data_IF_645287559356
#
_entry.id   IF_645287559356
#
_cell.length_a   1.000
_cell.length_b   1.000
_cell.length_c   1.000
_cell.angle_alpha   90.00
_cell.angle_beta   90.00
_cell.angle_gamma   90.00
#
_symmetry.space_group_name_H-M   'P 1'
#
loop_
_entity.id
_entity.type
_entity.pdbx_description
1 polymer ?
#
# COMPACT_ATOMS: atom_id res chain seq x y z
N UNK A 1 35.79 -13.74 0.38
CA UNK A 1 35.62 -13.46 1.92
C UNK A 1 35.84 -14.33 2.81
N UNK A 2 36.46 -14.75 3.62
CA UNK A 2 37.39 -15.69 4.66
C UNK A 2 35.96 -16.01 5.43
N UNK A 3 35.46 -17.22 5.96
CA UNK A 3 34.96 -17.41 7.08
C UNK A 3 34.92 -16.02 7.97
N UNK A 4 36.33 -16.49 9.00
CA UNK A 4 36.67 -15.92 9.80
C UNK A 4 36.70 -14.50 9.61
N UNK A 5 36.40 -13.81 8.51
CA UNK A 5 36.07 -12.76 8.54
C UNK A 5 34.53 -11.95 8.64
N UNK A 6 34.08 -13.17 8.31
CA UNK A 6 32.72 -12.69 8.77
C UNK A 6 32.43 -12.29 10.33
N UNK A 7 32.99 -13.58 10.85
CA UNK A 7 32.79 -13.88 11.83
C UNK A 7 33.04 -12.55 12.66
N UNK A 8 34.07 -12.33 13.11
CA UNK A 8 34.73 -11.19 13.01
C UNK A 8 33.64 -9.93 13.04
N UNK A 9 33.15 -9.31 12.08
CA UNK A 9 32.43 -8.68 11.88
C UNK A 9 30.89 -9.00 12.45
N UNK A 10 30.40 -9.90 12.64
CA UNK A 10 29.55 -10.16 13.62
C UNK A 10 29.42 -9.73 15.05
N UNK A 11 30.71 -10.25 15.03
CA UNK A 11 30.85 -10.82 16.72
C UNK A 11 31.70 -8.58 17.02
N UNK A 12 31.80 -8.12 16.24
CA UNK A 12 32.30 -6.76 16.77
C UNK A 12 31.03 -5.44 16.00
N UNK A 13 29.59 -6.39 15.68
CA UNK A 13 28.25 -5.78 15.31
C UNK A 13 28.88 -5.00 14.36
N UNK A 14 30.01 -4.66 13.12
CA UNK A 14 30.26 -4.04 11.92
C UNK A 14 29.09 -3.48 11.40
N UNK A 15 28.18 -3.01 11.40
CA UNK A 15 26.78 -3.30 10.28
C UNK A 15 27.58 -2.60 8.87
N UNK A 16 28.75 -1.87 8.84
CA UNK A 16 29.15 -0.62 7.70
C UNK A 16 29.47 -2.40 7.00
N UNK A 17 30.15 -3.06 7.99
CA UNK A 17 31.32 -4.19 7.38
C UNK A 17 30.26 -5.45 6.28
N UNK A 18 29.44 -5.61 7.65
CA UNK A 18 27.88 -6.74 7.07
C UNK A 18 27.08 -6.41 5.94
N UNK A 19 27.08 -4.95 5.83
CA UNK A 19 26.26 -4.15 4.72
C UNK A 19 27.15 -4.55 3.39
N UNK A 20 28.05 -4.00 3.41
CA UNK A 20 29.17 -4.84 2.49
C UNK A 20 29.46 -5.86 2.05
N UNK A 21 29.91 -6.86 3.17
CA UNK A 21 29.71 -8.00 2.33
C UNK A 21 28.27 -8.62 1.95
N UNK A 22 27.13 -7.84 2.28
CA UNK A 22 26.07 -8.67 1.87
C UNK A 22 26.08 -8.07 0.40
N UNK A 23 26.41 -7.04 -0.25
CA UNK A 23 26.50 -6.49 -1.24
C UNK A 23 27.53 -7.17 -2.34
N UNK A 24 28.83 -7.56 -1.92
CA UNK A 24 29.67 -8.35 -2.39
C UNK A 24 29.14 -9.26 -2.45
N UNK A 25 28.48 -10.18 -1.90
CA UNK A 25 27.79 -12.09 -2.09
C UNK A 25 26.48 -11.75 -3.05
N UNK A 26 25.90 -10.32 -3.01
CA UNK A 26 24.47 -10.48 -4.03
C UNK A 26 25.10 -10.48 -5.52
N UNK A 27 26.42 -9.55 -5.43
CA UNK A 27 26.82 -9.35 -6.91
C UNK A 27 27.66 -10.87 -7.49
N UNK A 28 27.59 -11.35 -6.60
CA UNK A 28 28.13 -13.12 -6.98
C UNK A 28 26.90 -14.02 -7.58
N UNK A 29 25.90 -13.48 -7.02
CA UNK A 29 24.60 -14.38 -6.94
C UNK A 29 25.31 -16.00 -5.97
N UNK A 30 25.91 -15.73 -4.81
CA UNK A 30 26.57 -16.91 -3.79
C UNK A 30 25.25 -16.65 -2.82
N UNK A 31 23.99 -17.26 -3.60
CA UNK A 31 22.68 -17.40 -2.36
C UNK A 31 22.97 -18.02 -1.02
N UNK A 32 23.85 -18.93 -1.30
CA UNK A 32 23.94 -19.90 0.09
C UNK A 32 24.83 -19.32 1.37
N UNK A 33 26.00 -18.56 0.45
CA UNK A 33 26.60 -17.61 1.67
C UNK A 33 25.56 -16.25 2.06
N UNK A 34 24.78 -15.92 1.46
CA UNK A 34 23.72 -14.64 2.45
C UNK A 34 22.92 -15.63 3.23
N UNK A 35 22.15 -16.75 3.05
CA UNK A 35 21.65 -17.43 3.67
C UNK A 35 22.24 -17.93 5.12
N UNK A 36 23.74 -18.79 4.78
CA UNK A 36 24.46 -18.71 5.93
C UNK A 36 24.65 -17.51 6.83
N UNK A 37 25.12 -15.80 6.17
CA UNK A 37 25.45 -15.15 6.45
C UNK A 37 23.92 -14.41 7.56
N UNK A 38 22.81 -15.06 7.08
CA UNK A 38 20.87 -14.30 7.91
C UNK A 38 21.30 -15.00 9.00
N UNK A 39 21.74 -16.23 8.73
CA UNK A 39 21.27 -17.40 9.63
C UNK A 39 22.10 -17.54 10.88
N UNK A 40 23.13 -16.97 10.49
CA UNK A 40 24.34 -16.62 11.93
C UNK A 40 24.28 -15.44 11.89
N UNK A 41 23.67 -14.26 11.98
CA UNK A 41 23.56 -13.26 12.22
C UNK A 41 21.87 -13.35 13.38
N UNK A 42 21.32 -14.29 12.50
CA UNK A 42 19.96 -14.79 13.63
C UNK A 42 20.36 -14.98 14.92
N UNK A 43 21.27 -15.76 15.04
CA UNK A 43 22.21 -16.74 16.06
C UNK A 43 22.55 -15.93 16.92
N UNK A 44 23.66 -14.68 16.16
CA UNK A 44 24.12 -13.75 17.06
C UNK A 44 23.14 -12.77 17.75
N UNK A 45 22.07 -12.39 16.87
CA UNK A 45 20.93 -11.82 18.06
C UNK A 45 20.56 -12.36 19.15
N UNK A 46 20.23 -13.78 18.80
CA UNK A 46 19.97 -14.32 20.36
C UNK A 46 21.02 -14.21 21.66
N UNK A 47 21.87 -14.23 20.62
CA UNK A 47 23.38 -13.41 21.75
C UNK A 47 23.99 -12.70 22.06
N UNK A 48 22.88 -11.60 22.06
CA UNK A 48 22.71 -10.25 22.35
C UNK A 48 23.27 -9.36 21.66
N UNK A 49 24.00 -9.60 20.20
CA UNK A 49 24.27 -8.68 19.21
C UNK A 49 23.51 -7.76 18.51
N UNK A 50 23.98 -6.91 18.53
CA UNK A 50 22.66 -5.78 17.31
C UNK A 50 22.69 -5.87 16.41
N UNK A 51 22.46 -6.82 15.70
CA UNK A 51 22.75 -7.82 13.98
C UNK A 51 21.25 -7.70 13.51
N UNK A 52 20.49 -7.44 14.02
CA UNK A 52 19.18 -7.61 13.67
C UNK A 52 18.56 -7.33 12.03
N UNK A 53 19.29 -5.77 12.25
CA UNK A 53 19.31 -4.94 10.63
C UNK A 53 19.64 -6.05 9.75
N UNK A 54 21.05 -6.37 9.56
CA UNK A 54 21.51 -7.20 9.19
C UNK A 54 21.08 -8.20 8.44
N UNK A 55 20.28 -9.44 9.14
CA UNK A 55 19.61 -10.59 8.83
C UNK A 55 18.29 -10.06 8.04
N UNK A 56 17.68 -9.06 8.48
CA UNK A 56 16.27 -8.72 7.87
C UNK A 56 16.72 -8.12 6.24
N UNK A 57 18.06 -7.37 6.32
CA UNK A 57 18.29 -6.71 5.21
C UNK A 57 18.84 -8.18 3.96
N UNK A 58 19.75 -9.29 4.46
CA UNK A 58 19.44 -10.20 3.60
C UNK A 58 18.28 -10.82 3.81
N UNK A 59 17.18 -10.82 4.15
CA UNK A 59 15.77 -11.32 3.45
C UNK A 59 15.48 -10.24 2.47
N UNK A 60 15.69 -9.44 3.10
CA UNK A 60 15.00 -8.54 1.39
C UNK A 60 15.69 -8.86 0.56
N UNK A 61 17.10 -8.71 0.71
CA UNK A 61 18.43 -8.89 -1.06
C UNK A 61 17.66 -10.46 -1.37
N UNK A 62 17.37 -11.40 -0.79
CA UNK A 62 16.75 -12.80 -1.06
C UNK A 62 15.47 -12.70 -1.46
N UNK A 63 14.36 -11.54 -1.06
CA UNK A 63 13.69 -11.99 -1.69
C UNK A 63 13.30 -10.56 -3.40
N UNK A 64 14.91 -9.71 -3.21
CA UNK A 64 14.68 -9.26 -4.49
C UNK A 64 15.68 -9.72 -5.38
N UNK A 65 16.48 -9.96 -5.29
CA UNK A 65 17.89 -10.66 -6.74
C UNK A 65 17.95 -11.93 -6.47
N UNK A 66 17.40 -12.76 -5.26
CA UNK A 66 17.80 -14.29 -5.23
C UNK A 66 16.62 -15.24 -6.49
N UNK A 67 16.76 -16.34 -7.09
CA UNK A 67 16.01 -17.13 -7.68
C UNK A 67 15.00 -17.31 -7.19
N UNK A 68 13.57 -17.33 -7.61
CA UNK A 68 12.16 -17.13 -7.10
C UNK A 68 12.00 -18.53 -5.55
N UNK A 69 12.61 -20.29 -6.20
CA UNK A 69 12.60 -20.43 -5.31
C UNK A 69 13.35 -20.21 -3.67
N UNK A 70 13.77 -19.48 -3.80
CA UNK A 70 14.53 -18.73 -2.63
C UNK A 70 14.44 -17.64 -1.58
N UNK A 71 13.64 -16.78 -3.22
CA UNK A 71 13.13 -15.61 -2.60
C UNK A 71 11.87 -15.87 -1.80
N UNK A 72 11.06 -16.99 -1.82
CA UNK A 72 9.88 -17.23 -1.79
C UNK A 72 10.23 -17.73 0.18
N UNK A 73 11.50 -18.21 0.44
CA UNK A 73 11.51 -18.81 1.57
C UNK A 73 11.97 -17.80 2.55
N UNK A 74 11.85 -16.54 2.03
CA UNK A 74 11.24 -15.13 3.58
C UNK A 74 10.44 -14.71 3.54
N UNK A 75 9.04 -15.35 2.36
CA UNK A 75 7.66 -14.87 2.40
C UNK A 75 7.20 -15.40 3.55
N UNK A 76 7.19 -14.83 4.85
CA UNK A 76 6.59 -15.15 6.05
C UNK A 76 5.82 -14.14 6.67
N UNK A 77 5.45 -14.32 7.45
CA UNK A 77 4.61 -13.27 8.53
C UNK A 77 5.92 -12.70 9.23
N UNK A 78 5.92 -11.50 9.88
CA UNK A 78 6.97 -10.91 10.61
C UNK A 78 8.25 -11.02 10.37
N UNK A 79 8.79 -11.23 9.01
CA UNK A 79 9.83 -11.07 8.11
C UNK A 79 9.87 -10.15 7.26
N UNK A 80 11.75 -9.06 7.33
CA UNK A 80 11.14 -8.11 6.35
C UNK A 80 10.61 -6.51 7.17
N UNK A 81 9.96 -6.98 8.48
CA UNK A 81 9.22 -6.20 9.28
C UNK A 81 9.70 -4.67 9.01
N UNK A 82 11.22 -4.51 8.71
CA UNK A 82 12.11 -3.37 8.98
C UNK A 82 12.34 -3.28 7.03
N UNK A 83 12.55 -3.64 6.43
CA UNK A 83 12.79 -3.71 5.17
C UNK A 83 11.77 -2.33 4.54
N UNK A 84 12.16 -2.28 3.22
CA UNK A 84 11.84 -1.17 2.16
C UNK A 84 10.47 -1.11 1.59
N UNK A 85 9.31 -2.34 2.34
CA UNK A 85 8.51 -3.04 1.87
C UNK A 85 8.07 -4.37 2.05
N UNK A 86 7.23 -4.89 2.22
CA UNK A 86 6.70 -5.71 2.58
C UNK A 86 7.83 -7.11 1.79
N UNK A 87 7.87 -7.87 1.98
CA UNK A 87 8.68 -9.00 1.28
C UNK A 87 8.16 -9.41 0.07
N UNK A 88 6.96 -10.26 0.31
CA UNK A 88 6.08 -10.48 -0.67
C UNK A 88 6.19 -9.46 -1.80
N UNK A 89 5.83 -8.04 -1.56
CA UNK A 89 5.66 -6.60 -2.69
C UNK A 89 7.12 -6.82 -3.84
N UNK A 90 7.98 -6.87 -2.64
CA UNK A 90 9.58 -6.60 -2.98
C UNK A 90 9.54 -8.28 -4.32
N UNK A 91 9.77 -9.45 -3.84
CA UNK A 91 9.82 -10.70 -4.64
C UNK A 91 8.89 -10.67 -6.00
N UNK A 92 7.68 -9.75 -5.84
CA UNK A 92 6.54 -9.97 -6.83
C UNK A 92 7.05 -8.54 -7.90
N UNK A 93 8.13 -7.84 -7.60
CA UNK A 93 8.37 -6.59 -8.24
C UNK A 93 9.21 -7.24 -9.21
N UNK A 94 10.05 -8.37 -8.65
CA UNK A 94 11.70 -8.51 -9.28
C UNK A 94 11.00 -10.29 -10.40
N UNK A 95 10.32 -11.00 -10.09
CA UNK A 95 9.69 -12.09 -10.22
C UNK A 95 8.06 -12.34 -10.74
N UNK A 96 8.06 -13.03 -11.99
CA UNK A 96 6.55 -13.68 -12.65
C UNK A 96 5.72 -14.35 -11.63
N UNK A 97 4.47 -14.28 -11.80
CA UNK A 97 3.61 -14.87 -10.87
C UNK A 97 3.93 -16.99 -10.73
N UNK A 98 4.46 -17.47 -12.40
CA UNK A 98 4.58 -18.63 -12.82
C UNK A 98 6.12 -19.10 -12.09
N UNK A 99 6.76 -18.50 -11.80
CA UNK A 99 8.01 -18.46 -10.87
C UNK A 99 8.06 -18.65 -9.34
N UNK A 100 6.93 -17.79 -8.78
CA UNK A 100 6.63 -17.36 -7.73
C UNK A 100 5.63 -19.09 -7.06
N UNK A 101 4.66 -18.68 -7.84
CA UNK A 101 3.37 -19.49 -7.69
C UNK A 101 3.82 -20.90 -6.75
N UNK A 102 4.49 -21.69 -7.31
CA UNK A 102 5.23 -22.87 -7.15
C UNK A 102 5.60 -23.11 -5.98
N UNK A 103 5.95 -22.02 -5.27
CA UNK A 103 6.68 -21.87 -3.94
C UNK A 103 6.20 -21.36 -3.18
N UNK A 104 4.60 -20.95 -2.78
CA UNK A 104 3.85 -19.49 -2.14
C UNK A 104 2.90 -20.74 -1.49
N UNK A 105 3.37 -21.02 -0.02
CA UNK A 105 3.07 -22.60 0.52
C UNK A 105 1.73 -21.37 1.74
N UNK A 106 2.26 -20.41 2.04
CA UNK A 106 1.44 -19.92 2.86
C UNK A 106 0.57 -19.06 2.10
N UNK A 107 -1.19 -18.94 2.22
CA UNK A 107 -2.02 -18.61 1.11
C UNK A 107 -2.67 -16.83 1.83
N UNK A 108 -2.35 -16.59 2.84
CA UNK A 108 -2.18 -14.76 2.48
C UNK A 108 -1.10 -14.04 2.20
N UNK A 109 -0.09 -14.90 1.95
CA UNK A 109 1.34 -14.53 1.24
C UNK A 109 1.20 -14.84 -0.33
N UNK A 110 0.48 -15.85 -0.54
CA UNK A 110 0.12 -16.16 -1.89
C UNK A 110 -0.78 -15.30 -2.39
N UNK A 111 -2.12 -15.25 -2.04
CA UNK A 111 -2.91 -13.92 -2.37
C UNK A 111 -2.45 -13.06 -2.69
N UNK A 112 -1.51 -12.10 -1.80
CA UNK A 112 -1.33 -10.86 -1.89
C UNK A 112 -0.15 -10.79 -2.99
N UNK A 113 0.93 -11.86 -3.26
CA UNK A 113 1.82 -11.89 -4.37
C UNK A 113 1.09 -11.78 -5.75
N UNK A 114 -0.11 -12.65 -5.56
CA UNK A 114 -1.35 -12.75 -6.69
C UNK A 114 -1.55 -11.62 -6.85
N UNK A 115 -2.44 -10.99 -6.19
CA UNK A 115 -3.08 -9.59 -7.05
C UNK A 115 -1.53 -8.83 -7.22
N UNK A 116 -0.86 -8.70 -6.41
CA UNK A 116 0.29 -7.79 -7.11
C UNK A 116 0.99 -8.28 -8.54
N UNK A 117 0.92 -9.02 -8.81
CA UNK A 117 1.58 -9.89 -10.08
C UNK A 117 0.37 -9.44 -10.84
N UNK A 118 -1.07 -9.62 -10.62
CA UNK A 118 -1.65 -9.28 -11.94
C UNK A 118 -1.96 -7.91 -11.66
N UNK A 119 -2.16 -6.59 -10.76
CA UNK A 119 -1.86 -5.28 -10.98
C UNK A 119 -0.74 -4.89 -11.84
N UNK A 120 0.66 -5.83 -11.82
CA UNK A 120 1.76 -5.62 -12.61
C UNK A 120 1.54 -6.35 -14.35
N UNK A 121 0.51 -6.86 -14.41
CA UNK A 121 -0.10 -7.55 -15.95
C UNK A 121 0.29 -9.13 -15.88
N UNK A 122 0.31 -9.95 -15.03
CA UNK A 122 0.33 -11.41 -14.92
C UNK A 122 -1.58 -11.86 -15.12
N UNK A 123 -0.78 -12.94 -15.91
CA UNK A 123 -1.96 -13.90 -15.80
C UNK A 123 -2.42 -14.48 -14.74
N UNK A 124 -3.09 -14.32 -13.77
CA UNK A 124 -3.20 -15.23 -12.56
C UNK A 124 -4.28 -15.91 -12.60
N UNK A 125 -4.23 -17.16 -12.68
CA UNK A 125 -5.56 -18.41 -12.22
C UNK A 125 -6.62 -17.92 -11.01
N UNK A 126 -7.71 -17.21 -10.95
CA UNK A 126 -8.60 -17.25 -10.02
C UNK A 126 -9.32 -18.42 -9.22
N UNK A 127 -9.27 -19.58 -9.73
CA UNK A 127 -9.68 -20.77 -8.90
C UNK A 127 -8.06 -21.25 -8.48
N UNK A 128 -6.96 -20.99 -8.28
CA UNK A 128 -6.09 -21.51 -7.25
C UNK A 128 -5.77 -20.23 -6.09
N UNK A 129 -6.60 -19.72 -6.23
CA UNK A 129 -6.34 -18.13 -4.92
C UNK A 129 -7.74 -18.51 -4.47
N UNK A 130 -7.68 -18.26 -2.64
CA UNK A 130 -8.54 -18.33 -2.12
C UNK A 130 -9.25 -17.06 -1.80
N UNK A 131 -10.52 -16.85 -2.71
CA UNK A 131 -11.22 -15.16 -2.93
C UNK A 131 -11.21 -14.89 -1.20
N UNK A 132 -11.71 -15.91 -0.23
CA UNK A 132 -11.87 -15.39 1.42
C UNK A 132 -11.22 -14.40 1.97
N UNK A 133 -9.53 -14.81 1.33
CA UNK A 133 -8.21 -13.48 1.51
C UNK A 133 -8.55 -12.16 1.84
N UNK A 134 -8.98 -11.93 0.36
CA UNK A 134 -8.79 -10.38 0.17
C UNK A 134 -10.34 -9.86 -0.55
N UNK A 135 -11.12 -10.92 -0.80
CA UNK A 135 -12.40 -10.45 -0.52
C UNK A 135 -12.78 -10.23 -2.38
N UNK A 136 -11.82 -9.78 -3.04
CA UNK A 136 -12.15 -9.11 -4.46
C UNK A 136 -11.05 -10.04 -5.31
N UNK A 137 -11.65 -9.66 -6.79
CA UNK A 137 -10.91 -10.42 -8.19
C UNK A 137 -9.40 -10.43 -8.22
N UNK A 138 -8.25 -11.39 -8.15
CA UNK A 138 -7.55 -11.28 -8.19
C UNK A 138 -7.14 -10.16 -9.67
N UNK A 139 -8.14 -10.55 -10.73
CA UNK A 139 -7.64 -9.78 -11.79
C UNK A 139 -8.09 -8.35 -11.63
N UNK A 140 -7.26 -8.03 -12.31
CA UNK A 140 -7.93 -6.45 -12.42
C UNK A 140 -9.30 -6.40 -13.48
N UNK A 141 -9.75 -5.30 -13.21
CA UNK A 141 -11.26 -5.53 -14.11
C UNK A 141 -10.80 -3.97 -14.87
N UNK A 142 -11.56 -4.31 -16.15
CA UNK A 142 -11.19 -3.08 -17.00
C UNK A 142 -11.72 -1.40 -16.78
N UNK A 143 -12.50 -1.54 -16.15
CA UNK A 143 -12.63 -0.02 -15.54
C UNK A 143 -11.21 0.08 -14.34
N UNK A 144 -10.86 -0.80 -13.40
CA UNK A 144 -9.64 -0.48 -12.88
C UNK A 144 -8.57 0.44 -13.23
N UNK A 145 -8.01 1.36 -12.99
CA UNK A 145 -6.88 2.17 -13.62
C UNK A 145 -6.08 1.22 -13.21
N UNK A 146 -4.63 1.89 -14.02
CA UNK A 146 -3.07 1.41 -13.95
C UNK A 146 -2.54 1.74 -13.09
N UNK A 147 -2.66 1.07 -11.60
CA UNK A 147 -1.96 1.35 -10.20
C UNK A 147 -0.35 1.40 -10.41
N UNK A 148 -0.19 3.01 -9.82
CA UNK A 148 0.74 3.33 -9.07
C UNK A 148 1.62 2.08 -8.79
N UNK A 149 3.08 1.56 -9.38
CA UNK A 149 3.99 0.89 -8.47
C UNK A 149 4.58 1.20 -7.78
N UNK A 150 5.28 0.64 -6.67
CA UNK A 150 6.62 0.94 -5.92
C UNK A 150 7.55 0.01 -6.64
N UNK A 151 8.74 0.99 -6.78
CA UNK A 151 10.37 0.59 -7.53
C UNK A 151 11.01 0.11 -6.12
N UNK A 152 11.38 -0.92 -6.03
CA UNK A 152 12.89 -1.69 -5.24
C UNK A 152 14.02 -1.91 -5.91
N UNK A 153 14.92 -0.83 -5.28
CA UNK A 153 16.68 -1.38 -5.65
C UNK A 153 17.41 -1.89 -4.38
N UNK A 154 18.64 -2.27 -4.19
CA UNK A 154 19.03 -3.21 -3.43
C UNK A 154 19.53 -1.96 -2.11
N UNK A 155 19.19 -0.39 -2.15
CA UNK A 155 19.74 0.40 -1.10
C UNK A 155 18.47 1.23 -0.99
N UNK A 156 17.15 1.24 -1.87
CA UNK A 156 16.01 2.06 -1.76
C UNK A 156 15.13 1.56 -2.39
N UNK A 157 14.09 2.01 -2.09
CA UNK A 157 12.86 2.21 -2.71
C UNK A 157 11.70 3.42 -3.18
N UNK A 158 11.43 3.69 -4.38
CA UNK A 158 10.92 4.77 -4.93
C UNK A 158 9.26 4.41 -5.28
N UNK A 159 8.41 5.73 -4.52
CA UNK A 159 6.63 5.25 -4.30
C UNK A 159 6.61 6.26 -5.32
N UNK A 160 5.76 6.05 -6.54
CA UNK A 160 5.07 7.36 -7.46
C UNK A 160 3.95 8.03 -6.64
N UNK A 161 4.29 9.50 -6.40
CA UNK A 161 3.35 10.60 -6.28
C UNK A 161 2.58 11.44 -6.90
N UNK A 162 3.07 11.53 -8.30
CA UNK A 162 2.35 11.87 -9.28
C UNK A 162 1.31 11.66 -9.33
N UNK A 163 0.68 11.09 -8.90
CA UNK A 163 -1.29 10.85 -8.69
C UNK A 163 -1.53 12.67 -8.51
N UNK A 164 -1.23 13.12 -7.48
CA UNK A 164 -1.64 14.50 -6.92
C UNK A 164 -1.17 15.29 -7.41
N UNK A 165 -0.63 15.03 -9.25
CA UNK A 165 0.14 16.46 -10.03
C UNK A 165 -0.81 16.84 -10.69
N UNK A 166 -1.93 17.09 -10.17
CA UNK A 166 -3.24 17.57 -10.86
C UNK A 166 -3.55 18.83 -10.80
N UNK A 167 -4.26 19.58 -11.56
CA UNK A 167 -4.23 20.97 -12.04
C UNK A 167 -5.68 21.29 -11.34
N UNK A 168 -5.47 21.67 -10.06
CA UNK A 168 -6.58 22.08 -9.09
C UNK A 168 -6.94 23.66 -8.83
N UNK A 169 -8.11 24.21 -8.56
CA UNK A 169 -8.13 25.45 -8.91
C UNK A 169 -8.71 25.74 -7.69
N UNK A 170 -8.54 27.06 -6.85
CA UNK A 170 -9.32 27.26 -5.91
C UNK A 170 -10.36 27.32 -5.63
N UNK A 171 -11.50 27.26 -4.48
CA UNK A 171 -13.04 27.25 -4.71
C UNK A 171 -12.70 27.94 -3.42
N UNK A 172 -14.05 29.30 -2.76
CA UNK A 172 -14.19 29.19 -1.93
C UNK A 172 -15.88 28.47 -1.44
N UNK A 173 -15.53 28.02 -0.24
CA UNK A 173 -16.70 27.54 0.02
C UNK A 173 -17.77 27.62 0.59
N UNK A 174 -18.99 27.15 0.63
CA UNK A 174 -20.15 27.81 1.16
C UNK A 174 -20.43 27.50 2.82
N UNK A 175 -21.44 28.04 3.27
CA UNK A 175 -21.24 27.57 4.90
C UNK A 175 -21.51 26.40 5.05
N UNK A 176 -21.30 25.88 6.52
CA UNK A 176 -21.33 24.45 6.84
C UNK A 176 -22.45 23.87 7.01
N UNK A 177 -22.82 22.57 6.85
CA UNK A 177 -23.89 22.16 7.02
C UNK A 177 -23.77 21.34 8.26
N UNK A 178 -25.08 20.75 8.85
CA UNK A 178 -24.88 20.14 9.88
C UNK A 178 -24.30 18.32 9.49
N UNK A 179 -23.75 17.90 9.98
CA UNK A 179 -22.94 16.46 9.85
C UNK A 179 -24.03 15.64 10.36
N UNK A 180 -24.24 14.46 9.67
CA UNK A 180 -24.87 13.69 9.64
C UNK A 180 -24.26 12.43 10.31
N UNK A 181 -24.45 11.51 10.90
CA UNK A 181 -24.13 10.23 11.84
C UNK A 181 -23.00 9.17 11.30
N UNK A 182 -22.22 8.93 11.36
CA UNK A 182 -21.33 7.90 10.69
C UNK A 182 -22.17 6.66 10.24
N UNK A 183 -21.85 6.29 9.18
CA UNK A 183 -22.12 5.40 8.02
C UNK A 183 -21.20 4.27 7.97
N UNK A 184 -21.76 3.20 7.11
CA UNK A 184 -20.71 2.05 6.02
C UNK A 184 -19.69 3.10 5.20
N UNK A 185 -19.73 4.08 4.52
CA UNK A 185 -18.40 4.63 3.93
C UNK A 185 -17.80 5.13 4.61
N UNK A 186 -18.66 6.53 5.91
CA UNK A 186 -17.57 6.41 7.02
C UNK A 186 -16.38 5.77 7.55
N UNK A 187 -16.65 4.19 7.54
CA UNK A 187 -16.08 3.21 7.87
C UNK A 187 -15.15 2.65 6.91
N UNK A 188 -15.58 2.34 5.91
CA UNK A 188 -14.86 2.16 4.72
C UNK A 188 -13.23 3.19 4.30
N UNK A 189 -14.13 4.16 4.67
CA UNK A 189 -12.96 5.57 4.03
C UNK A 189 -11.97 5.96 5.57
N UNK A 190 -11.82 5.50 6.62
CA UNK A 190 -11.50 5.80 7.81
C UNK A 190 -11.00 4.23 7.59
N UNK A 191 -10.85 3.22 7.74
CA UNK A 191 -10.17 1.61 7.64
C UNK A 191 -9.51 1.80 6.25
N UNK A 192 -9.44 2.62 4.87
CA UNK A 192 -8.72 2.89 4.23
C UNK A 192 -7.53 3.46 4.39
N UNK A 193 -7.32 4.64 5.43
CA UNK A 193 -6.19 5.24 6.01
C UNK A 193 -5.92 5.00 7.38
N UNK A 194 -6.22 3.93 8.18
CA UNK A 194 -5.74 3.93 9.31
C UNK A 194 -4.69 3.36 9.36
N UNK A 195 -4.28 2.65 9.11
CA UNK A 195 -2.65 2.37 9.24
C UNK A 195 -1.81 3.82 9.83
N UNK A 196 -2.11 5.00 9.39
CA UNK A 196 -1.70 6.64 9.39
C UNK A 196 -1.80 6.99 10.98
N UNK A 197 -2.93 6.52 11.55
CA UNK A 197 -3.32 7.03 12.46
C UNK A 197 -2.84 6.08 14.15
N UNK A 198 -3.13 4.60 13.53
CA UNK A 198 -2.92 3.10 14.11
C UNK A 198 -1.24 3.37 14.10
N UNK A 199 -0.73 3.20 13.61
CA UNK A 199 0.95 2.55 13.20
C UNK A 199 1.54 4.02 13.01
N UNK A 200 0.91 5.01 13.10
CA UNK A 200 1.74 6.31 12.55
C UNK A 200 1.44 7.23 13.89
N UNK A 201 1.57 8.93 13.57
CA UNK A 201 1.38 9.51 14.25
C UNK A 201 0.73 10.75 13.51
N UNK A 202 -0.25 10.10 12.70
CA UNK A 202 -1.09 10.80 11.44
C UNK A 202 -2.27 11.37 11.87
N UNK A 203 -3.35 11.69 11.29
CA UNK A 203 -4.89 12.33 11.61
C UNK A 203 -5.74 11.53 10.69
N UNK A 204 -6.81 11.25 10.95
CA UNK A 204 -8.38 11.61 9.93
C UNK A 204 -9.06 11.86 9.83
N UNK A 205 -9.94 12.35 9.26
CA UNK A 205 -11.15 12.52 9.81
C UNK A 205 -12.34 12.24 8.28
N UNK A 206 -13.20 11.79 8.64
CA UNK A 206 -14.49 11.76 7.28
C UNK A 206 -15.49 11.99 7.92
N UNK A 207 -16.25 13.02 7.01
CA UNK A 207 -17.90 13.62 7.22
C UNK A 207 -18.52 13.53 6.37
N UNK A 208 -19.76 12.60 7.10
CA UNK A 208 -21.24 12.30 5.85
C UNK A 208 -22.09 13.42 5.65
N UNK A 209 -22.55 14.53 4.96
CA UNK A 209 -23.72 15.38 5.37
C UNK A 209 -24.42 15.43 4.15
N UNK A 210 -25.77 15.60 4.08
CA UNK A 210 -27.10 16.22 3.28
C UNK A 210 -26.81 17.15 2.74
N UNK A 211 -26.03 16.96 1.67
CA UNK A 211 -26.00 18.06 0.53
C UNK A 211 -24.72 17.75 -0.14
N UNK A 212 -23.44 18.68 -0.68
CA UNK A 212 -22.70 18.88 -1.28
C UNK A 212 -21.16 18.51 -0.77
N UNK A 213 -20.08 18.38 -1.97
CA UNK A 213 -19.02 17.98 -1.50
C UNK A 213 -18.57 19.43 -0.43
N UNK A 214 -18.77 20.50 -1.29
CA UNK A 214 -18.63 21.51 -0.98
C UNK A 214 -18.63 21.79 0.64
N UNK A 215 -20.04 21.31 0.76
CA UNK A 215 -20.85 21.92 2.64
C UNK A 215 -19.83 20.74 3.09
N UNK A 216 -19.94 19.40 2.66
CA UNK A 216 -19.15 18.37 3.59
C UNK A 216 -17.60 18.83 4.01
N UNK A 217 -16.27 19.38 2.97
CA UNK A 217 -15.39 20.00 3.38
C UNK A 217 -15.51 21.03 4.10
N UNK A 218 -16.15 22.30 3.99
CA UNK A 218 -16.51 23.02 4.97
C UNK A 218 -16.75 22.88 6.13
N UNK A 219 -17.20 21.81 6.69
CA UNK A 219 -17.69 21.59 7.72
C UNK A 219 -16.56 20.66 8.65
N UNK A 220 -15.17 20.37 7.73
CA UNK A 220 -13.99 19.98 8.28
C UNK A 220 -13.07 21.06 9.19
N UNK A 221 -13.85 23.04 8.38
CA UNK A 221 -13.07 23.88 9.06
C UNK A 221 -12.76 24.64 8.17
N UNK A 222 -12.07 24.18 6.54
CA UNK A 222 -11.48 25.15 5.86
C UNK A 222 -12.25 26.34 5.27
N UNK A 223 -12.17 27.41 4.73
CA UNK A 223 -13.58 28.20 3.83
C UNK A 223 -13.04 28.25 2.71
N UNK A 224 -11.74 27.91 2.41
CA UNK A 224 -11.55 28.10 1.33
C UNK A 224 -10.51 26.84 0.56
N UNK A 225 -10.30 26.20 -0.40
CA UNK A 225 -9.59 25.34 -0.46
C UNK A 225 -9.02 24.78 -2.03
N UNK A 226 -8.02 24.41 -2.80
CA UNK A 226 -7.94 23.81 -4.19
C UNK A 226 -8.51 22.79 -4.09
N UNK A 227 -9.25 22.11 -5.73
CA UNK A 227 -9.75 21.23 -5.33
C UNK A 227 -9.81 20.92 -7.50
N UNK A 228 -9.98 19.51 -7.30
CA UNK A 228 -10.46 18.85 -8.74
C UNK A 228 -11.04 18.11 -8.94
N UNK A 229 -12.19 18.28 -9.96
CA UNK A 229 -12.83 17.13 -10.20
C UNK A 229 -12.39 15.98 -11.20
N UNK A 230 -11.98 14.65 -10.62
CA UNK A 230 -11.52 13.61 -11.19
C UNK A 230 -12.14 12.10 -11.37
N UNK A 231 -11.90 11.31 -12.19
CA UNK A 231 -12.57 9.91 -12.89
C UNK A 231 -12.33 9.36 -11.27
N UNK A 232 -13.22 8.23 -11.88
CA UNK A 232 -13.35 6.91 -11.06
C UNK A 232 -11.93 6.38 -10.63
N UNK A 233 -11.01 6.34 -12.49
CA UNK A 233 -9.81 5.54 -11.67
C UNK A 233 -9.03 6.59 -10.98
N UNK A 234 -9.23 7.89 -11.36
CA UNK A 234 -7.68 8.56 -10.78
C UNK A 234 -8.42 8.70 -8.95
N UNK A 235 -9.43 8.59 -8.67
CA UNK A 235 -10.41 7.79 -7.00
C UNK A 235 -9.77 6.83 -6.93
N UNK A 236 -9.42 5.87 -7.57
CA UNK A 236 -9.13 4.97 -7.19
C UNK A 236 -7.52 4.61 -7.19
N UNK A 237 -7.02 5.03 -7.76
CA UNK A 237 -5.22 5.35 -7.79
C UNK A 237 -4.93 5.90 -6.46
N UNK A 238 -6.03 7.53 -6.35
CA UNK A 238 -5.28 7.96 -4.88
C UNK A 238 -5.59 6.80 -3.75
N UNK A 239 -6.86 6.38 -3.49
CA UNK A 239 -7.07 5.60 -2.77
C UNK A 239 -6.25 4.60 -2.16
N UNK A 240 -6.04 3.85 -3.55
CA UNK A 240 -5.13 3.08 -3.45
C UNK A 240 -3.53 3.07 -2.87
N UNK A 241 -2.99 3.91 -3.48
CA UNK A 241 -1.66 4.74 -3.08
C UNK A 241 -1.97 4.68 -1.56
N UNK A 242 -3.11 5.54 -0.81
CA UNK A 242 -3.07 5.86 0.20
C UNK A 242 -2.92 4.86 1.49
N UNK A 243 -3.72 3.53 1.01
CA UNK A 243 -4.40 2.49 1.81
C UNK A 243 -2.90 1.40 1.53
N UNK A 244 -2.04 1.67 0.44
CA UNK A 244 -0.66 0.76 0.53
C UNK A 244 0.12 1.29 1.14
N UNK A 245 0.26 2.69 1.56
CA UNK A 245 1.20 3.30 2.75
C UNK A 245 0.79 3.28 4.11
N UNK A 246 1.79 3.19 4.78
CA UNK A 246 2.06 3.60 6.31
C UNK A 246 1.52 4.99 6.94
N UNK A 247 1.93 5.66 6.07
CA UNK A 247 1.87 7.22 6.54
C UNK A 247 3.52 7.46 6.41
N UNK A 248 3.87 8.45 7.46
CA UNK A 248 5.56 9.11 7.07
C UNK A 248 6.55 7.87 8.43
N UNK A 249 5.51 7.22 9.56
CA UNK A 249 6.45 6.45 10.54
C UNK A 249 5.74 4.96 10.22
N UNK A 250 4.46 4.90 9.63
CA UNK A 250 3.93 3.43 9.50
C UNK A 250 4.68 2.56 8.32
N UNK A 251 3.90 1.41 8.27
CA UNK A 251 4.56 0.24 7.21
C UNK A 251 3.90 0.45 6.01
N UNK A 252 4.75 0.53 5.00
CA UNK A 252 4.00 0.04 3.28
C UNK A 252 3.35 -1.25 3.69
N UNK A 253 1.93 -1.18 3.47
CA UNK A 253 1.16 -2.93 3.35
C UNK A 253 0.96 -3.00 2.23
N UNK A 254 1.40 -2.44 1.11
CA UNK A 254 1.26 -2.97 -0.15
C UNK A 254 0.54 -2.38 -1.27
N UNK A 255 0.41 -2.47 -2.70
CA UNK A 255 -0.43 -2.23 -3.18
C UNK A 255 -1.78 -2.73 -2.94
N UNK A 256 -1.62 -4.35 -2.88
CA UNK A 256 -3.37 -4.85 -2.97
C UNK A 256 -3.94 -4.82 -1.74
N UNK A 257 -3.26 -4.30 -0.62
CA UNK A 257 -4.17 -3.61 0.31
C UNK A 257 -4.48 -2.80 0.33
N UNK A 258 -3.97 -1.65 -0.50
CA UNK A 258 -4.63 -0.38 -0.81
C UNK A 258 -5.89 -0.81 -2.00
N UNK A 259 -5.62 -1.40 -2.51
CA UNK A 259 -7.02 -1.70 -3.47
C UNK A 259 -7.99 -1.99 -3.26
N UNK A 260 -7.86 -3.19 -1.91
CA UNK A 260 -8.60 -3.87 -1.53
C UNK A 260 -9.83 -2.91 -0.54
N UNK A 261 -8.53 -2.19 -0.15
CA UNK A 261 -9.49 -0.76 0.63
C UNK A 261 -10.12 -0.01 -0.06
N UNK A 262 -9.51 0.38 -1.55
CA UNK A 262 -10.41 1.57 -2.32
C UNK A 262 -11.68 0.61 -3.03
N UNK A 263 -11.77 -1.01 -3.20
CA UNK A 263 -12.84 -1.88 -3.45
C UNK A 263 -13.85 -1.33 -2.59
N UNK A 264 -13.47 -1.48 -1.45
CA UNK A 264 -14.50 -1.75 -0.13
C UNK A 264 -14.91 -0.28 -0.20
N UNK A 265 -14.47 0.57 -0.38
CA UNK A 265 -14.90 2.37 0.05
C UNK A 265 -15.84 2.12 -1.40
N UNK A 266 -15.83 1.96 -3.02
CA UNK A 266 -16.59 1.94 -3.76
C UNK A 266 -17.64 1.15 -3.79
N UNK A 267 -17.67 0.09 -2.97
CA UNK A 267 -18.88 -1.14 -2.95
C UNK A 267 -19.84 -0.34 -1.98
N UNK A 268 -19.49 0.33 -0.98
CA UNK A 268 -19.94 0.47 0.38
C UNK A 268 -20.83 2.08 -0.19
N UNK A 269 -20.58 2.71 -1.19
CA UNK A 269 -21.02 3.65 -1.94
C UNK A 269 -21.85 3.71 -3.02
N UNK A 270 -21.85 2.34 -3.40
CA UNK A 270 -22.56 1.71 -4.34
C UNK A 270 -23.66 0.69 -3.43
N UNK A 271 -23.78 0.64 -2.22
CA UNK A 271 -24.84 -0.27 -1.59
C UNK A 271 -24.28 -1.48 -1.28
N UNK A 272 -23.21 -1.93 -1.76
CA UNK A 272 -22.87 -3.67 -1.80
C UNK A 272 -22.15 -4.03 -0.76
N UNK A 273 -23.36 -4.81 0.31
CA UNK A 273 -22.59 -5.68 1.05
C UNK A 273 -21.39 -7.18 1.06
N UNK A 274 -21.45 -7.30 -0.07
CA UNK A 274 -20.61 -8.18 -1.00
C UNK A 274 -20.09 -7.77 -1.95
N UNK A 275 -18.90 -8.95 -2.52
CA UNK A 275 -18.69 -8.06 -4.33
C UNK A 275 -19.86 -9.03 -4.86
N UNK A 276 -20.74 -8.16 -6.09
CA UNK A 276 -21.37 -8.54 -6.79
C UNK A 276 -20.75 -9.86 -7.76
N UNK A 277 -21.67 -10.50 -8.37
CA UNK A 277 -20.78 -11.75 -9.25
C UNK A 277 -20.62 -10.95 -10.77
N UNK A 278 -21.37 -9.88 -11.36
CA UNK A 278 -20.98 -9.17 -12.20
C UNK A 278 -20.26 -7.93 -11.76
N UNK A 279 -18.70 -7.75 -12.06
CA UNK A 279 -18.31 -6.58 -11.66
C UNK A 279 -17.84 -5.40 -12.66
N UNK A 280 -18.27 -5.48 -13.66
CA UNK A 280 -18.05 -5.15 -14.81
C UNK A 280 -19.22 -4.01 -15.24
N UNK A 281 -20.29 -3.79 -14.27
CA UNK A 281 -20.95 -2.72 -14.14
C UNK A 281 -20.97 -1.22 -13.01
N UNK A 282 -19.76 -1.64 -12.59
CA UNK A 282 -19.80 -1.10 -11.21
C UNK A 282 -19.02 0.60 -12.00
N UNK A 283 -18.16 0.38 -13.22
CA UNK A 283 -17.86 1.94 -13.71
C UNK A 283 -19.59 2.77 -13.92
N UNK A 284 -20.38 1.84 -14.52
CA UNK A 284 -21.35 2.81 -14.81
C UNK A 284 -22.32 3.32 -14.01
N UNK A 285 -22.43 2.16 -12.88
CA UNK A 285 -23.04 2.48 -11.50
C UNK A 285 -22.29 3.99 -10.59
N UNK A 286 -21.00 3.68 -11.16
CA UNK A 286 -20.09 5.18 -10.06
C UNK A 286 -20.50 6.00 -10.95
N UNK A 287 -21.00 6.00 -12.08
CA UNK A 287 -20.63 6.83 -12.94
C UNK A 287 -21.65 8.63 -12.66
N UNK A 288 -22.55 7.85 -12.03
CA UNK A 288 -23.64 9.19 -11.43
C UNK A 288 -23.12 9.52 -10.16
N UNK A 289 -21.75 9.10 -9.44
CA UNK A 289 -20.83 9.94 -8.86
C UNK A 289 -20.26 10.56 -8.68
N UNK A 290 -20.28 11.69 -8.03
CA UNK A 290 -19.02 13.01 -8.33
C UNK A 290 -17.64 12.76 -7.43
N UNK A 291 -16.80 12.57 -8.22
CA UNK A 291 -15.41 12.48 -7.15
C UNK A 291 -14.47 13.45 -7.72
N UNK A 292 -13.77 14.11 -6.06
CA UNK A 292 -13.41 15.45 -5.64
C UNK A 292 -12.00 14.76 -5.53
N UNK A 293 -10.66 15.46 -5.72
CA UNK A 293 -9.57 15.37 -4.98
C UNK A 293 -9.24 17.37 -4.60
N UNK A 294 -8.89 17.18 -3.35
CA UNK A 294 -9.17 18.68 -2.83
C UNK A 294 -7.84 18.76 -2.15
N UNK A 295 -7.37 20.26 -2.03
CA UNK A 295 -6.15 20.40 -0.76
C UNK A 295 -6.39 21.51 -0.26
N UNK A 296 -6.27 21.57 1.35
CA UNK A 296 -6.71 22.99 2.20
C UNK A 296 -5.49 24.26 1.34
N UNK A 297 -4.19 24.00 1.19
CA UNK A 297 -4.07 24.66 0.06
C UNK A 297 -2.43 25.01 1.06
N UNK A 298 -2.28 25.10 2.51
CA UNK A 298 -1.40 25.16 3.65
C UNK A 298 -0.33 23.64 3.49
N UNK A 299 -0.57 22.67 2.86
CA UNK A 299 0.26 21.60 2.49
C UNK A 299 1.27 21.61 3.54
N UNK A 300 1.17 21.07 4.32
CA UNK A 300 2.09 20.61 5.65
C UNK A 300 2.70 19.24 4.03
N UNK A 301 3.85 19.30 4.64
CA UNK A 301 4.96 18.77 3.60
C UNK A 301 4.22 16.86 4.34
N UNK A 302 4.37 15.80 3.53
CA UNK A 302 3.86 14.74 4.34
C UNK A 302 2.61 14.16 3.47
N UNK A 303 2.76 12.47 3.84
CA UNK A 303 1.41 12.16 3.01
C UNK A 303 -0.04 12.70 3.77
N UNK A 304 -0.47 12.56 2.37
CA UNK A 304 -1.86 13.21 2.38
C UNK A 304 -2.97 12.35 1.85
N UNK A 305 -4.43 12.17 1.82
CA UNK A 305 -5.19 11.97 1.02
C UNK A 305 -6.49 12.68 1.42
N UNK A 306 -6.66 13.70 0.25
CA UNK A 306 -7.46 14.56 0.40
C UNK A 306 -8.90 14.22 -0.68
N UNK A 307 -9.80 13.21 -0.63
CA UNK A 307 -11.27 12.73 -1.44
C UNK A 307 -12.29 13.43 -0.67
N UNK A 308 -13.48 14.20 -1.46
CA UNK A 308 -14.36 13.98 -1.75
C UNK A 308 -15.36 13.05 -2.78
N UNK A 309 -16.47 12.97 -2.40
CA UNK A 309 -17.31 11.71 -3.40
C UNK A 309 -19.04 12.25 -2.81
N UNK A 310 -19.97 12.91 -4.08
CA UNK A 310 -20.87 13.31 -4.06
C UNK A 310 -21.81 12.01 -4.75
N UNK A 311 -23.03 11.57 -3.88
CA UNK A 311 -24.12 10.91 -5.10
C UNK A 311 -25.70 12.49 -4.79
N UNK A 312 -25.20 12.77 -6.24
CA UNK A 312 -26.03 14.05 -6.70
C UNK A 312 -27.51 13.86 -6.39
N UNK A 313 -27.68 12.33 -6.77
CA UNK A 313 -29.72 11.82 -6.76
C UNK A 313 -29.95 11.83 -5.42
N UNK A 314 -29.26 10.90 -4.62
CA UNK A 314 -29.62 11.32 -3.39
C UNK A 314 -29.27 12.52 -2.60
N UNK A 315 -28.24 13.26 -2.82
CA UNK A 315 -27.90 14.58 -2.25
C UNK A 315 -27.08 14.83 -0.95
N UNK A 316 -25.90 13.62 -0.99
CA UNK A 316 -25.48 13.39 0.19
C UNK A 316 -24.13 13.41 -0.53
N UNK A 317 -22.82 13.87 0.65
CA UNK A 317 -21.38 13.87 0.40
C UNK A 317 -20.60 13.47 1.41
N UNK A 318 -19.56 12.47 1.02
CA UNK A 318 -18.58 11.97 1.96
C UNK A 318 -17.41 12.62 1.91
N UNK A 319 -16.57 13.38 2.58
CA UNK A 319 -15.32 13.35 2.76
C UNK A 319 -14.04 12.86 3.27
N UNK A 320 -12.81 12.63 3.03
CA UNK A 320 -11.69 12.08 4.18
C UNK A 320 -10.82 13.46 4.01
N UNK A 321 -10.43 13.51 4.88
CA UNK A 321 -9.12 14.34 5.20
C UNK A 321 -8.02 13.45 6.16
N UNK A 322 -6.97 12.97 5.76
CA UNK A 322 -6.21 12.06 5.88
C UNK A 322 -4.69 13.31 5.91
N UNK A 323 -4.06 12.82 7.05
CA UNK A 323 -2.22 13.57 6.78
C UNK A 323 -1.66 13.11 8.10
N UNK A 324 -0.36 12.52 7.49
CA UNK A 324 0.59 12.28 8.18
C UNK A 324 2.03 13.11 7.75
N UNK A 325 2.45 13.58 9.00
CA UNK A 325 4.18 14.15 9.26
C UNK A 325 5.29 13.01 8.60
N UNK A 326 5.92 13.77 7.56
CA UNK A 326 7.30 12.72 7.18
C UNK A 326 8.34 13.01 9.01
#
# INVERSE_FOLDING_TARGET
MTEDSLMSLIEGSDLAGLVRAIDGICSRGEWDELIDLRDRCNEAVTRGKQVWAVSQFAEYRLALEAPAVLAATVLTDGRGRFSLGPLWEVAASAHKWSDLDPHLDIPTIRALTAHERSIQGDAVPEDVIDRAILEIPVAQQSWEPTYPLAKYASDRATFPDDIFDIEMTWTDLPDPVERDDEDEVTGALMDLVKPWWDDSLGKAEVVTVAGTIEEAIRSLGPHRVRMADVTLGTAMEAMTWAGASGGGHGRRRGTPAGRVGAWWVLLELLGYDEVPHDTSTLDEEASDLRWVLWDPGDRVGGWNLHIGVEDPADGIAWVLSAVDSV
#
